data_IF_391539082926
#
_entry.id   IF_391539082926
#
_cell.length_a   1.000
_cell.length_b   1.000
_cell.length_c   1.000
_cell.angle_alpha   90.00
_cell.angle_beta   90.00
_cell.angle_gamma   90.00
#
_symmetry.space_group_name_H-M   'P 1'
#
loop_
_entity.id
_entity.type
_entity.pdbx_description
1 polymer ?
#
# COMPACT_ATOMS: atom_id res chain seq x y z
N UNK A 1 3.34 17.36 25.03
CA UNK A 1 4.65 17.30 25.50
C UNK A 1 5.44 17.08 26.89
N UNK A 2 6.38 16.53 26.66
CA UNK A 2 6.95 15.77 28.08
C UNK A 2 7.74 17.15 28.35
N UNK A 3 8.02 17.40 29.76
CA UNK A 3 8.71 18.45 30.71
C UNK A 3 10.05 17.90 30.75
N UNK A 4 11.00 18.08 30.64
CA UNK A 4 12.50 17.48 31.28
C UNK A 4 13.35 18.89 32.12
N UNK A 5 14.16 18.31 33.34
CA UNK A 5 14.12 19.21 34.33
C UNK A 5 15.59 19.06 33.84
N UNK A 6 16.60 19.71 33.94
CA UNK A 6 18.18 19.77 33.52
C UNK A 6 18.97 20.60 34.44
N UNK A 7 19.79 20.02 35.46
CA UNK A 7 20.61 20.90 36.43
C UNK A 7 21.88 20.96 35.81
N UNK A 8 22.22 22.13 35.80
CA UNK A 8 23.40 22.57 34.78
C UNK A 8 23.53 23.13 33.61
N UNK A 9 24.44 23.94 33.66
CA UNK A 9 24.40 24.86 32.54
C UNK A 9 23.98 23.97 30.59
N UNK A 10 23.80 25.45 29.56
CA UNK A 10 23.86 24.88 28.22
C UNK A 10 24.06 23.81 27.97
N UNK A 11 25.43 23.74 27.47
CA UNK A 11 26.28 22.89 27.34
C UNK A 11 25.72 21.05 27.87
N UNK A 12 26.01 21.15 29.38
CA UNK A 12 25.82 19.82 29.72
C UNK A 12 23.87 19.69 29.28
N UNK A 13 22.78 20.11 28.75
CA UNK A 13 21.61 20.42 28.27
C UNK A 13 21.86 19.27 26.88
N UNK A 14 22.78 20.27 26.44
CA UNK A 14 23.43 19.73 24.67
C UNK A 14 23.45 18.36 24.64
N UNK A 15 24.67 18.32 25.79
CA UNK A 15 25.33 16.64 25.55
C UNK A 15 24.33 15.39 25.96
N UNK A 16 23.11 16.10 27.49
CA UNK A 16 21.97 15.09 27.83
C UNK A 16 21.04 14.83 26.81
N UNK A 17 21.23 16.19 25.69
CA UNK A 17 19.84 15.99 24.88
C UNK A 17 20.58 14.99 23.73
N UNK A 18 21.50 14.83 23.25
CA UNK A 18 22.47 13.95 22.55
C UNK A 18 22.65 12.53 22.91
N UNK A 19 22.48 12.40 23.95
CA UNK A 19 22.59 11.21 24.51
C UNK A 19 21.42 10.71 24.76
N UNK A 20 20.00 11.22 24.45
CA UNK A 20 18.84 10.82 24.86
C UNK A 20 18.65 10.40 23.21
N UNK A 21 18.79 11.21 22.56
CA UNK A 21 18.68 11.27 21.15
C UNK A 21 19.37 9.71 20.49
N UNK A 22 20.30 9.33 20.86
CA UNK A 22 21.02 8.04 20.79
C UNK A 22 20.28 7.09 21.15
N UNK A 23 20.23 7.05 22.36
CA UNK A 23 19.25 6.33 23.11
C UNK A 23 18.27 5.88 22.74
N UNK A 24 17.33 6.69 22.44
CA UNK A 24 15.88 6.50 21.44
C UNK A 24 15.64 5.99 20.43
N UNK A 25 17.03 6.21 19.28
CA UNK A 25 17.35 5.75 17.97
C UNK A 25 17.74 4.35 18.47
N UNK A 26 18.56 3.93 19.07
CA UNK A 26 18.97 2.77 19.59
C UNK A 26 17.67 1.52 20.22
N UNK A 27 16.69 2.26 20.81
CA UNK A 27 15.72 1.38 21.29
C UNK A 27 14.74 1.31 20.31
N UNK A 28 14.51 2.67 19.29
CA UNK A 28 13.83 2.03 17.90
C UNK A 28 14.23 1.23 17.16
N UNK A 29 15.65 1.05 16.73
CA UNK A 29 16.09 -0.15 16.02
C UNK A 29 16.25 -1.32 16.69
N UNK A 30 16.42 -1.62 17.93
CA UNK A 30 15.73 -2.93 18.91
C UNK A 30 14.47 -3.57 18.77
N UNK A 31 13.42 -2.05 18.77
CA UNK A 31 12.17 -2.64 18.25
C UNK A 31 12.11 -3.19 16.88
N UNK A 32 12.53 -2.40 15.99
CA UNK A 32 12.57 -2.63 14.61
C UNK A 32 13.13 -4.20 14.36
N UNK A 33 14.01 -4.64 15.17
CA UNK A 33 14.72 -5.70 14.60
C UNK A 33 13.50 -6.99 14.97
N UNK A 34 13.26 -6.81 16.57
CA UNK A 34 12.24 -7.53 17.26
C UNK A 34 10.97 -7.72 16.30
N UNK A 35 10.40 -6.56 16.00
CA UNK A 35 9.46 -6.54 15.05
C UNK A 35 9.81 -7.60 13.65
N UNK A 36 10.63 -6.94 13.13
CA UNK A 36 10.75 -7.62 11.80
C UNK A 36 10.85 -9.35 12.21
N UNK A 37 11.56 -9.63 13.31
CA UNK A 37 11.51 -10.92 13.08
C UNK A 37 10.30 -11.91 13.83
N UNK A 38 9.39 -11.35 14.34
CA UNK A 38 8.09 -11.49 14.80
C UNK A 38 7.36 -11.62 13.30
N UNK A 39 7.28 -10.48 13.01
CA UNK A 39 6.20 -10.48 11.35
C UNK A 39 6.62 -12.03 10.47
N UNK A 40 7.85 -11.86 10.39
CA UNK A 40 8.28 -12.93 9.57
C UNK A 40 7.75 -13.73 9.81
N UNK A 41 7.94 -14.25 11.19
CA UNK A 41 7.71 -15.80 11.91
C UNK A 41 5.77 -15.79 11.76
N UNK A 42 4.95 -14.58 11.43
CA UNK A 42 3.59 -14.57 11.50
C UNK A 42 3.54 -15.11 10.38
N UNK A 43 4.09 -14.48 9.00
CA UNK A 43 4.42 -14.89 7.45
C UNK A 43 4.87 -15.96 7.43
N UNK A 44 5.12 -16.59 7.69
CA UNK A 44 5.40 -17.95 7.52
C UNK A 44 4.36 -19.16 8.07
N UNK A 45 3.32 -18.51 8.24
CA UNK A 45 1.94 -19.47 8.75
C UNK A 45 1.85 -19.76 9.94
N UNK A 46 2.27 -19.29 10.72
CA UNK A 46 1.90 -19.42 12.20
C UNK A 46 0.73 -19.85 12.46
N UNK A 47 0.22 -21.25 12.75
CA UNK A 47 -1.03 -21.33 12.92
C UNK A 47 -0.61 -21.53 14.37
N UNK A 48 -1.99 -20.75 15.47
CA UNK A 48 -2.76 -20.74 16.63
C UNK A 48 -2.74 -21.99 17.58
N UNK A 49 -1.86 -23.27 17.19
CA UNK A 49 -2.43 -24.97 17.90
C UNK A 49 -2.05 -24.79 19.06
N UNK A 50 -1.06 -23.63 19.61
CA UNK A 50 -0.44 -23.67 21.25
C UNK A 50 -0.95 -22.70 22.10
N UNK A 51 -1.41 -22.39 23.10
CA UNK A 51 -0.90 -21.43 24.09
C UNK A 51 0.07 -20.59 23.82
N UNK A 52 1.16 -21.25 23.69
CA UNK A 52 2.54 -20.37 23.55
C UNK A 52 2.53 -19.49 22.13
N UNK A 53 2.21 -19.86 20.84
CA UNK A 53 1.61 -19.64 19.86
C UNK A 53 0.62 -18.87 20.13
N UNK A 54 -0.43 -18.70 20.69
CA UNK A 54 -1.26 -17.54 20.99
C UNK A 54 -0.87 -16.32 21.87
N UNK A 55 0.02 -16.32 22.63
CA UNK A 55 0.80 -15.93 23.67
C UNK A 55 1.91 -14.96 23.23
N UNK A 56 2.08 -15.75 21.64
CA UNK A 56 3.24 -15.04 20.88
C UNK A 56 2.93 -13.65 19.39
N UNK A 57 1.47 -14.29 18.96
CA UNK A 57 0.97 -13.45 18.47
C UNK A 57 0.25 -12.52 19.38
N UNK A 58 -0.29 -12.22 20.61
CA UNK A 58 -0.59 -11.15 20.91
C UNK A 58 0.59 -10.19 21.69
N UNK A 59 1.81 -10.99 21.80
CA UNK A 59 2.58 -10.08 22.17
C UNK A 59 3.02 -9.42 20.65
N UNK A 60 3.25 -10.28 19.47
CA UNK A 60 3.26 -9.52 18.62
C UNK A 60 2.27 -7.91 17.80
N UNK A 61 0.93 -8.30 18.57
CA UNK A 61 -0.08 -7.16 18.36
C UNK A 61 0.43 -5.89 19.38
N UNK A 62 0.89 -6.24 20.64
CA UNK A 62 0.90 -5.43 21.39
C UNK A 62 2.45 -4.43 21.03
N UNK A 63 3.47 -5.28 20.26
CA UNK A 63 4.27 -4.80 19.38
C UNK A 63 4.61 -3.71 18.75
N UNK A 64 2.62 -4.33 17.51
CA UNK A 64 2.46 -3.78 16.60
C UNK A 64 1.88 -2.48 17.28
N UNK A 65 0.77 -2.77 18.59
CA UNK A 65 0.23 -1.07 18.84
C UNK A 65 1.24 -0.27 19.10
N UNK A 66 2.29 -0.62 20.26
CA UNK A 66 3.03 0.11 20.87
C UNK A 66 4.23 0.84 19.92
N UNK A 67 4.36 0.40 18.48
CA UNK A 67 4.49 1.24 17.95
C UNK A 67 3.94 2.32 16.95
N UNK A 68 2.72 1.59 16.47
CA UNK A 68 2.18 2.91 16.58
C UNK A 68 1.44 4.02 16.97
N UNK A 69 1.58 3.52 18.66
CA UNK A 69 1.51 4.91 19.44
C UNK A 69 2.41 5.76 19.25
N UNK A 70 3.47 5.68 18.84
CA UNK A 70 4.75 6.53 18.87
C UNK A 70 4.83 7.12 17.15
N UNK A 71 4.33 6.66 16.24
CA UNK A 71 4.00 7.07 15.05
C UNK A 71 2.09 8.45 14.82
N UNK A 72 1.86 7.75 15.88
CA UNK A 72 0.56 8.50 16.14
C UNK A 72 0.42 9.61 16.40
N UNK A 73 1.84 10.18 16.80
CA UNK A 73 1.87 11.08 17.25
C UNK A 73 2.49 12.50 16.28
N UNK A 74 2.94 11.46 14.86
CA UNK A 74 3.31 12.26 13.84
C UNK A 74 2.69 12.38 12.83
N UNK A 75 1.61 11.49 12.59
CA UNK A 75 0.93 11.38 11.34
C UNK A 75 -0.44 10.39 11.29
N UNK A 76 -1.34 11.94 11.90
CA UNK A 76 -2.84 11.09 10.96
C UNK A 76 -2.92 10.52 9.78
N UNK A 77 -2.28 9.69 9.07
CA UNK A 77 -2.84 9.38 7.87
C UNK A 77 -4.72 8.96 7.74
N UNK A 78 -4.63 10.40 7.14
CA UNK A 78 -6.26 10.05 6.36
C UNK A 78 -5.51 9.71 5.17
N UNK A 79 -6.04 9.01 4.62
CA UNK A 79 -6.24 8.54 3.26
C UNK A 79 -6.37 9.73 2.42
N UNK A 80 -5.79 9.74 1.26
CA UNK A 80 -6.35 10.84 0.21
C UNK A 80 -6.99 10.56 -0.51
N UNK A 81 -8.28 10.10 -0.95
CA UNK A 81 -9.10 9.52 -1.97
C UNK A 81 -10.06 10.93 -2.59
N UNK A 82 -10.38 11.10 -3.75
CA UNK A 82 -11.02 11.38 -4.64
C UNK A 82 -12.94 11.00 -4.25
N UNK A 83 -13.76 12.16 -4.22
CA UNK A 83 -15.16 11.40 -3.90
C UNK A 83 -15.86 10.49 -4.66
N UNK A 84 -15.77 9.22 -4.72
CA UNK A 84 -15.95 8.30 -5.21
C UNK A 84 -18.28 8.52 -5.59
N UNK A 85 -18.52 8.34 -6.46
CA UNK A 85 -19.79 8.86 -6.96
C UNK A 85 -20.56 7.50 -6.68
N UNK A 86 -22.14 7.68 -7.21
CA UNK A 86 -23.00 6.42 -6.70
C UNK A 86 -22.56 5.37 -7.66
N UNK A 87 -22.47 5.44 -8.80
CA UNK A 87 -21.70 5.09 -9.88
C UNK A 87 -20.54 4.54 -9.50
N UNK A 88 -20.02 3.48 -9.45
CA UNK A 88 -17.98 2.89 -9.56
C UNK A 88 -18.24 2.23 -10.88
N UNK A 89 -17.49 0.97 -11.14
CA UNK A 89 -17.23 0.26 -11.76
C UNK A 89 -18.52 -1.32 -11.56
N UNK A 90 -19.31 -1.24 -12.93
CA UNK A 90 -20.09 -2.75 -13.12
C UNK A 90 -19.75 -3.11 -14.38
N UNK A 91 -19.47 -4.54 -14.26
CA UNK A 91 -19.64 -5.42 -15.39
C UNK A 91 -20.66 -6.49 -15.82
N UNK A 92 -20.86 -6.94 -16.22
CA UNK A 92 -21.74 -7.92 -16.73
C UNK A 92 -20.82 -9.18 -18.00
N UNK A 93 -21.30 -10.30 -17.37
CA UNK A 93 -20.68 -11.27 -18.33
C UNK A 93 -19.62 -11.24 -19.20
N UNK A 94 -18.70 -10.56 -18.15
CA UNK A 94 -17.29 -10.53 -18.65
C UNK A 94 -16.48 -12.13 -18.64
N UNK A 95 -16.25 -11.67 -19.77
CA UNK A 95 -15.06 -13.25 -20.62
C UNK A 95 -13.44 -13.14 -21.39
N UNK A 96 -12.89 -13.86 -20.91
CA UNK A 96 -11.75 -13.38 -21.83
C UNK A 96 -10.60 -14.68 -22.40
N UNK A 97 -10.33 -14.40 -22.84
CA UNK A 97 -9.34 -15.20 -23.75
C UNK A 97 -8.63 -15.23 -24.53
N UNK A 98 -7.03 -15.87 -25.17
CA UNK A 98 -6.27 -16.03 -25.81
C UNK A 98 -6.20 -16.82 -26.77
N UNK A 99 -6.52 -16.62 -28.10
CA UNK A 99 -6.47 -17.67 -29.18
C UNK A 99 -7.41 -18.75 -28.14
N UNK A 100 -6.83 -20.09 -27.90
CA UNK A 100 -7.74 -21.38 -27.66
C UNK A 100 -7.93 -21.24 -25.78
N UNK A 101 -6.91 -20.97 -25.20
CA UNK A 101 -6.67 -20.54 -24.04
C UNK A 101 -7.77 -19.71 -23.43
N UNK A 102 -8.89 -20.48 -22.90
CA UNK A 102 -10.21 -19.54 -22.28
C UNK A 102 -9.17 -19.53 -20.60
N UNK A 103 -9.11 -18.06 -19.91
CA UNK A 103 -9.25 -17.30 -19.00
C UNK A 103 -10.29 -17.57 -17.56
N UNK A 104 -11.56 -16.40 -18.52
CA UNK A 104 -12.76 -17.03 -17.58
C UNK A 104 -13.94 -16.33 -18.21
N UNK A 105 -14.98 -16.82 -18.15
CA UNK A 105 -16.36 -16.76 -18.68
C UNK A 105 -17.14 -16.24 -17.72
N UNK A 106 -18.35 -15.50 -18.21
CA UNK A 106 -19.57 -15.29 -17.29
C UNK A 106 -19.24 -14.47 -16.21
N UNK A 107 -18.36 -13.44 -16.25
CA UNK A 107 -18.35 -13.08 -14.94
C UNK A 107 -18.70 -11.73 -14.50
N UNK A 108 -19.65 -11.61 -13.49
CA UNK A 108 -20.60 -10.61 -13.41
C UNK A 108 -20.54 -10.09 -12.09
N UNK A 109 -20.68 -8.40 -11.86
CA UNK A 109 -20.10 -7.68 -10.63
C UNK A 109 -20.01 -6.20 -10.71
N UNK A 110 -20.73 -5.67 -9.38
CA UNK A 110 -20.91 -4.45 -8.92
C UNK A 110 -20.33 -3.83 -8.15
N UNK A 111 -18.96 -3.35 -8.42
CA UNK A 111 -18.01 -3.04 -7.37
C UNK A 111 -19.11 -1.98 -6.67
N UNK A 112 -18.89 -1.99 -5.44
CA UNK A 112 -19.07 -1.04 -4.15
C UNK A 112 -18.41 0.21 -3.38
N UNK A 113 -18.32 1.28 -3.21
CA UNK A 113 -17.56 2.06 -2.74
C UNK A 113 -16.40 2.27 -2.26
N UNK A 114 -16.99 1.21 -0.97
CA UNK A 114 -15.82 0.42 -0.15
C UNK A 114 -15.69 -0.56 0.23
N UNK A 115 -15.95 -1.75 -1.32
CA UNK A 115 -15.48 -3.20 -1.20
C UNK A 115 -13.66 -3.36 -1.61
N UNK A 116 -13.10 -4.10 -0.70
CA UNK A 116 -12.01 -4.56 -0.35
C UNK A 116 -11.83 -5.87 -1.00
N UNK A 117 -11.52 -5.87 -1.81
CA UNK A 117 -11.37 -7.72 -2.88
C UNK A 117 -10.05 -7.92 -2.90
N UNK A 118 -10.01 -9.20 -2.22
CA UNK A 118 -8.57 -9.97 -2.25
C UNK A 118 -8.72 -10.85 -3.84
N UNK A 119 -8.12 -11.01 -4.80
CA UNK A 119 -8.13 -12.05 -5.86
C UNK A 119 -7.05 -13.37 -5.71
N UNK A 120 -8.11 -13.94 -5.64
CA UNK A 120 -6.82 -15.53 -5.27
C UNK A 120 -7.09 -16.15 -6.21
N UNK A 121 -5.89 -17.50 -6.78
CA UNK A 121 -6.28 -18.28 -8.37
C UNK A 121 -4.95 -18.17 -8.50
N UNK A 122 -4.66 -19.92 -9.26
CA UNK A 122 -3.55 -20.13 -9.73
C UNK A 122 -2.74 -19.17 -10.66
N UNK A 123 -1.51 -19.54 -11.06
CA UNK A 123 -0.57 -18.39 -11.75
C UNK A 123 -1.02 -18.30 -13.25
N UNK A 124 -0.97 -17.70 -13.90
CA UNK A 124 -1.55 -17.77 -15.33
C UNK A 124 -3.31 -17.62 -15.64
N UNK A 125 -3.90 -17.72 -14.52
CA UNK A 125 -5.42 -17.82 -14.36
C UNK A 125 -6.28 -16.74 -14.81
N UNK A 126 -5.43 -15.42 -14.89
CA UNK A 126 -6.41 -14.16 -15.62
C UNK A 126 -6.18 -13.17 -14.17
N UNK A 127 -5.67 -13.14 -13.43
CA UNK A 127 -5.66 -12.11 -12.58
C UNK A 127 -5.34 -11.09 -12.85
N UNK A 128 -4.25 -10.67 -13.29
CA UNK A 128 -3.56 -9.46 -13.45
C UNK A 128 -4.27 -9.03 -15.22
N UNK A 129 -4.40 -9.93 -15.85
CA UNK A 129 -5.57 -9.36 -17.21
C UNK A 129 -6.94 -8.96 -16.57
N UNK A 130 -7.71 -9.79 -15.32
CA UNK A 130 -9.09 -9.24 -15.13
C UNK A 130 -8.51 -7.68 -14.41
N UNK A 131 -7.59 -7.08 -13.97
CA UNK A 131 -7.00 -5.69 -13.07
C UNK A 131 -7.01 -5.21 -14.28
N UNK A 132 -5.96 -5.66 -15.77
CA UNK A 132 -6.28 -4.66 -16.64
C UNK A 132 -7.23 -4.30 -17.27
N UNK A 133 -8.32 -5.23 -17.76
CA UNK A 133 -9.43 -5.09 -18.26
C UNK A 133 -10.42 -4.31 -17.12
N UNK A 134 -9.99 -4.09 -15.55
CA UNK A 134 -11.11 -2.58 -14.69
C UNK A 134 -9.83 -1.54 -14.82
N UNK A 135 -9.04 -1.63 -14.78
CA UNK A 135 -8.18 -0.52 -15.34
C UNK A 135 -8.55 0.03 -16.81
N UNK A 136 -8.95 -0.49 -17.86
CA UNK A 136 -9.54 0.00 -18.68
C UNK A 136 -8.68 -0.28 -19.97
N UNK A 137 -7.40 -1.01 -19.75
CA UNK A 137 -6.43 -0.66 -20.60
C UNK A 137 -6.56 -2.11 -21.59
N UNK A 138 -7.10 -2.83 -21.29
CA UNK A 138 -7.70 -4.17 -22.10
C UNK A 138 -9.35 -4.21 -22.15
N UNK A 139 -9.55 -4.51 -23.56
CA UNK A 139 -11.24 -4.73 -23.32
C UNK A 139 -11.51 -6.42 -23.38
N UNK A 140 -12.87 -6.80 -22.57
CA UNK A 140 -12.84 -8.12 -22.83
C UNK A 140 -13.14 -8.74 -23.98
N UNK A 141 -13.13 -9.86 -24.33
CA UNK A 141 -13.68 -10.48 -25.33
C UNK A 141 -15.25 -10.95 -25.65
N UNK A 142 -16.06 -11.01 -24.48
CA UNK A 142 -17.45 -10.37 -24.35
C UNK A 142 -18.14 -9.82 -23.03
N UNK A 143 -18.99 -9.92 -23.07
CA UNK A 143 -19.49 -8.65 -21.47
C UNK A 143 -19.41 -6.75 -21.88
N UNK A 144 -19.84 -6.56 -20.98
CA UNK A 144 -19.51 -5.69 -20.65
C UNK A 144 -18.80 -4.76 -19.66
N UNK A 145 -18.11 -3.89 -19.47
CA UNK A 145 -17.40 -3.08 -18.33
C UNK A 145 -17.98 -1.63 -18.48
N UNK A 146 -18.74 -0.77 -17.63
CA UNK A 146 -19.33 0.34 -17.24
C UNK A 146 -18.45 1.57 -16.00
N UNK A 147 -18.01 2.17 -16.54
CA UNK A 147 -17.28 3.19 -15.40
C UNK A 147 -18.18 4.43 -15.01
N UNK A 148 -18.69 4.17 -13.63
CA UNK A 148 -19.09 5.99 -13.15
C UNK A 148 -17.71 7.13 -13.30
N UNK A 149 -18.46 8.25 -13.89
CA UNK A 149 -18.05 9.87 -14.09
C UNK A 149 -16.71 10.22 -13.12
N UNK A 150 -16.98 9.75 -12.14
CA UNK A 150 -15.94 9.89 -10.60
C UNK A 150 -15.02 9.33 -10.70
N UNK A 151 -14.92 7.67 -11.12
CA UNK A 151 -14.16 6.71 -11.27
C UNK A 151 -12.25 7.47 -11.69
N UNK A 152 -12.01 7.34 -10.19
CA UNK A 152 -10.06 7.61 -10.78
C UNK A 152 -9.36 6.28 -10.10
N UNK A 153 -9.00 5.53 -10.92
CA UNK A 153 -8.30 4.22 -10.86
C UNK A 153 -6.57 4.42 -10.49
N UNK A 154 -6.19 4.14 -9.30
CA UNK A 154 -5.03 4.26 -9.30
C UNK A 154 -4.14 2.38 -9.20
N UNK A 155 -3.47 2.35 -10.75
CA UNK A 155 -3.10 0.57 -10.78
C UNK A 155 -1.73 1.14 -10.46
N UNK A 156 -1.61 -0.14 -9.21
CA UNK A 156 -0.10 -0.57 -8.96
C UNK A 156 0.39 -1.86 -9.77
N UNK A 157 1.19 -1.99 -10.80
CA UNK A 157 1.30 -3.18 -11.48
C UNK A 157 2.30 -3.75 -10.97
N UNK A 158 2.73 -4.94 -12.17
CA UNK A 158 3.54 -5.97 -11.69
C UNK A 158 4.71 -5.32 -12.65
N UNK A 159 5.87 -5.22 -12.32
CA UNK A 159 6.94 -4.47 -13.22
C UNK A 159 7.31 -2.68 -13.04
N UNK A 160 8.44 -2.39 -13.50
CA UNK A 160 8.78 -1.24 -13.42
C UNK A 160 8.30 -0.72 -14.16
N UNK A 161 7.85 0.84 -14.53
CA UNK A 161 6.78 1.44 -15.02
C UNK A 161 7.76 3.10 -15.58
N UNK A 162 8.81 3.03 -15.26
CA UNK A 162 9.51 4.27 -14.88
C UNK A 162 10.38 4.49 -16.48
N UNK A 163 9.77 5.64 -17.17
CA UNK A 163 9.99 5.83 -18.48
C UNK A 163 11.52 6.85 -18.70
N UNK A 164 11.59 7.41 -17.88
CA UNK A 164 12.95 8.72 -17.88
C UNK A 164 13.82 8.50 -16.28
N UNK A 165 14.78 7.89 -16.44
CA UNK A 165 15.49 7.69 -15.56
C UNK A 165 16.24 8.65 -14.90
N UNK A 166 16.50 9.46 -15.54
CA UNK A 166 17.43 10.79 -15.83
C UNK A 166 16.53 11.91 -14.51
N UNK A 167 15.54 11.65 -14.82
CA UNK A 167 14.51 12.38 -14.10
C UNK A 167 14.70 12.63 -12.18
N UNK A 168 14.64 13.80 -12.05
CA UNK A 168 14.83 13.15 -10.32
C UNK A 168 13.35 12.71 -9.82
N UNK A 169 13.70 11.89 -8.10
CA UNK A 169 12.70 11.52 -7.72
C UNK A 169 11.17 12.65 -7.32
N UNK A 170 11.32 13.99 -6.89
CA UNK A 170 10.55 14.52 -6.59
C UNK A 170 9.80 15.08 -7.72
N UNK A 171 10.23 15.41 -8.74
CA UNK A 171 9.69 15.74 -9.80
C UNK A 171 8.98 14.70 -10.95
N UNK A 172 9.12 13.50 -10.81
CA UNK A 172 8.97 12.13 -11.17
C UNK A 172 7.46 12.19 -10.43
N UNK A 173 7.26 12.54 -8.90
CA UNK A 173 6.07 12.68 -8.27
C UNK A 173 5.17 14.12 -9.19
N UNK A 174 5.36 15.05 -9.31
CA UNK A 174 5.35 16.49 -9.19
C UNK A 174 4.43 16.01 -10.61
N UNK A 175 5.25 15.28 -11.93
CA UNK A 175 3.94 15.25 -12.95
C UNK A 175 2.92 15.04 -12.91
N UNK A 176 2.63 14.11 -12.06
CA UNK A 176 1.25 13.79 -11.90
C UNK A 176 0.34 14.96 -11.05
N UNK A 177 0.63 15.40 -9.35
CA UNK A 177 0.49 16.57 -8.61
C UNK A 177 1.16 17.30 -7.55
N UNK A 178 1.44 18.48 -7.52
CA UNK A 178 2.34 19.18 -6.90
C UNK A 178 1.81 18.76 -5.23
N UNK A 179 0.09 19.20 -4.99
CA UNK A 179 -0.95 18.92 -3.96
C UNK A 179 -1.72 18.35 -4.18
N UNK A 180 -2.10 17.42 -3.22
CA UNK A 180 -3.18 16.72 -2.71
C UNK A 180 -4.23 17.46 -1.83
N UNK A 181 -5.69 17.65 -2.48
CA UNK A 181 -6.36 18.28 -1.53
C UNK A 181 -7.91 17.33 -1.13
N UNK A 182 -7.69 17.44 0.01
CA UNK A 182 -8.79 16.24 0.62
C UNK A 182 -9.23 17.04 1.89
N UNK A 183 -10.61 17.53 1.60
CA UNK A 183 -11.56 18.57 2.45
C UNK A 183 -10.73 20.01 2.94
N UNK A 184 -10.33 20.29 4.12
CA UNK A 184 -9.10 21.12 4.47
C UNK A 184 -8.24 20.97 4.92
N UNK A 185 -7.55 19.93 4.26
CA UNK A 185 -6.01 19.61 4.20
C UNK A 185 -5.32 19.27 3.36
N UNK A 186 -4.32 20.11 3.04
CA UNK A 186 -3.25 19.29 1.50
C UNK A 186 -2.12 18.78 2.00
N UNK A 187 -1.42 17.91 1.33
CA UNK A 187 -0.43 17.00 1.52
C UNK A 187 0.42 17.57 -0.03
N UNK A 188 1.69 18.31 0.09
CA UNK A 188 2.53 18.00 -1.03
C UNK A 188 3.17 16.83 -1.39
N UNK A 189 3.85 16.94 -2.74
CA UNK A 189 4.94 15.09 -2.78
C UNK A 189 6.02 15.55 -2.10
N UNK A 190 6.36 16.56 -1.60
CA UNK A 190 7.66 16.38 -0.84
C UNK A 190 6.58 15.37 0.45
N UNK A 191 5.94 16.08 1.41
CA UNK A 191 5.46 15.33 2.30
C UNK A 191 4.99 14.03 2.54
N UNK A 192 4.33 13.56 0.96
CA UNK A 192 4.22 12.29 0.42
C UNK A 192 5.37 11.42 0.33
N UNK A 193 6.34 12.01 0.05
CA UNK A 193 7.54 11.05 -0.43
C UNK A 193 8.36 11.08 1.04
N UNK A 194 7.83 11.85 2.12
CA UNK A 194 8.56 11.69 3.74
C UNK A 194 7.73 11.01 4.06
N UNK A 195 6.78 10.48 3.66
CA UNK A 195 5.63 9.22 4.40
C UNK A 195 6.16 8.02 3.99
N UNK A 196 6.48 8.03 2.36
CA UNK A 196 6.54 6.91 1.91
C UNK A 196 8.53 6.82 1.83
N UNK A 197 8.76 7.03 3.27
CA UNK A 197 10.39 6.85 3.34
C UNK A 197 11.34 7.68 2.51
N UNK A 198 11.00 8.60 1.57
CA UNK A 198 11.89 9.33 1.04
C UNK A 198 12.80 10.40 2.04
N UNK A 199 13.61 10.44 2.93
CA UNK A 199 13.91 11.47 2.85
C UNK A 199 14.50 12.82 2.63
N UNK A 200 14.49 14.09 2.47
CA UNK A 200 14.59 15.38 1.86
C UNK A 200 16.13 15.60 0.83
N UNK A 201 17.15 14.65 1.56
CA UNK A 201 18.05 14.59 1.03
C UNK A 201 17.85 13.55 -0.80
N UNK A 202 16.97 12.88 -0.63
CA UNK A 202 16.88 11.65 -1.27
C UNK A 202 15.66 12.14 -2.57
N UNK A 203 15.29 13.23 -2.30
CA UNK A 203 13.93 14.31 -3.18
C UNK A 203 14.24 14.58 -4.31
N UNK A 204 15.75 14.92 -4.50
CA UNK A 204 16.31 15.54 -5.61
C UNK A 204 17.34 14.33 -6.33
N UNK A 205 17.31 12.97 -6.00
CA UNK A 205 18.09 11.96 -6.66
C UNK A 205 17.80 11.84 -7.93
N UNK A 206 18.45 11.31 -8.76
CA UNK A 206 17.84 10.90 -10.32
C UNK A 206 17.45 9.64 -10.38
N UNK A 207 16.78 9.30 -10.83
CA UNK A 207 15.66 8.04 -10.35
C UNK A 207 16.71 6.84 -10.73
N UNK A 208 17.47 6.91 -11.59
CA UNK A 208 18.87 5.87 -12.02
C UNK A 208 19.89 5.38 -10.79
N UNK A 209 19.64 6.45 -9.95
CA UNK A 209 20.44 6.13 -8.55
C UNK A 209 19.48 5.02 -7.37
N UNK A 210 18.21 5.17 -7.73
CA UNK A 210 17.57 4.61 -6.95
C UNK A 210 17.55 3.51 -6.75
N UNK A 211 17.37 2.14 -5.70
CA UNK A 211 17.57 1.04 -5.67
C UNK A 211 15.65 0.78 -6.40
N UNK A 212 15.92 -0.58 -7.20
CA UNK A 212 14.96 -1.55 -7.21
C UNK A 212 13.53 -0.99 -6.71
N UNK A 213 13.70 -1.48 -4.93
CA UNK A 213 12.74 -1.47 -3.97
C UNK A 213 12.26 0.15 -3.72
N UNK A 214 13.38 0.91 -4.26
CA UNK A 214 13.23 2.89 -3.78
C UNK A 214 12.26 2.60 -4.93
N UNK A 215 12.53 2.58 -5.84
CA UNK A 215 11.87 3.02 -7.66
C UNK A 215 10.64 2.55 -7.35
N UNK A 216 10.62 1.28 -6.57
CA UNK A 216 8.75 0.60 -6.91
C UNK A 216 7.94 0.94 -6.15
N UNK A 217 8.79 1.27 -4.76
CA UNK A 217 8.32 2.74 -3.58
C UNK A 217 7.20 3.44 -3.94
N UNK A 218 8.51 4.39 -5.05
CA UNK A 218 8.54 5.77 -5.72
C UNK A 218 7.04 5.75 -6.51
N UNK A 219 7.05 4.65 -7.37
CA UNK A 219 5.94 4.50 -8.40
C UNK A 219 4.58 4.04 -7.41
N UNK A 220 4.43 3.55 -6.39
CA UNK A 220 3.70 3.23 -5.21
C UNK A 220 3.20 5.20 -4.93
N UNK A 221 4.23 5.22 -4.34
CA UNK A 221 3.76 6.92 -3.77
C UNK A 221 3.10 7.50 -5.17
N UNK A 222 3.83 7.67 -6.43
CA UNK A 222 3.11 8.50 -7.57
C UNK A 222 1.96 7.75 -7.60
N UNK A 223 1.45 6.70 -7.90
CA UNK A 223 -0.55 6.34 -7.71
C UNK A 223 -0.80 6.91 -6.88
N UNK A 224 -0.80 6.96 -5.40
CA UNK A 224 -1.50 7.67 -4.35
C UNK A 224 -1.32 8.99 -4.33
N UNK A 225 -0.28 9.69 -5.00
CA UNK A 225 -0.65 11.15 -5.32
C UNK A 225 -0.94 11.43 -6.49
N UNK A 226 -1.69 10.71 -7.01
CA UNK A 226 -2.92 10.88 -8.32
C UNK A 226 -4.52 11.29 -7.30
N UNK A 227 -4.71 10.86 -5.94
CA UNK A 227 -5.44 10.92 -5.31
C UNK A 227 -6.95 9.70 -5.48
N UNK A 228 -6.26 8.41 -5.85
CA UNK A 228 -7.60 7.69 -6.99
C UNK A 228 -8.65 7.48 -5.45
N UNK A 229 -10.21 7.69 -6.39
CA UNK A 229 -11.02 6.32 -5.32
C UNK A 229 -11.53 5.19 -5.60
N UNK A 230 -10.23 4.30 -6.58
CA UNK A 230 -10.48 2.91 -6.46
C UNK A 230 -8.72 2.43 -6.90
N UNK A 231 -8.57 1.52 -5.81
CA UNK A 231 -7.02 1.26 -6.02
C UNK A 231 -6.83 -0.30 -6.80
N UNK A 232 -6.58 -0.81 -7.49
CA UNK A 232 -5.78 -2.07 -8.34
C UNK A 232 -4.42 -1.93 -7.64
N UNK A 233 -4.03 -3.63 -7.07
CA UNK A 233 -3.22 -3.69 -6.65
C UNK A 233 -2.47 -5.26 -7.12
N UNK A 234 -1.31 -5.17 -7.96
CA UNK A 234 -1.15 -6.30 -8.36
C UNK A 234 0.25 -6.93 -7.86
N UNK A 235 0.04 -7.88 -6.88
CA UNK A 235 1.07 -8.35 -6.01
C UNK A 235 2.35 -7.02 -5.59
N UNK A 236 1.44 -6.09 -4.61
CA UNK A 236 2.44 -5.49 -4.06
C UNK A 236 3.28 -5.70 -3.27
N UNK A 237 3.10 -7.20 -2.40
CA UNK A 237 3.96 -8.03 -1.53
C UNK A 237 5.29 -8.20 -2.01
N UNK A 238 5.49 -8.78 -3.39
CA UNK A 238 6.60 -9.24 -3.90
C UNK A 238 7.98 -8.20 -3.87
N UNK A 239 6.76 -7.12 -4.49
CA UNK A 239 7.97 -6.03 -4.99
C UNK A 239 8.11 -4.47 -3.41
N UNK A 240 7.96 -5.12 -2.59
CA UNK A 240 8.03 -3.77 -1.89
C UNK A 240 8.70 -4.85 -0.51
N UNK A 241 9.25 -3.72 0.21
CA UNK A 241 10.16 -3.82 1.28
C UNK A 241 9.23 -3.76 2.58
N UNK A 242 9.17 -4.63 3.82
CA UNK A 242 8.59 -4.67 4.97
C UNK A 242 7.84 -3.81 5.58
N UNK A 243 8.39 -2.45 5.70
CA UNK A 243 8.87 -1.21 5.79
C UNK A 243 7.78 -0.41 5.12
N UNK A 244 7.65 -0.38 3.69
CA UNK A 244 6.83 -0.01 2.82
C UNK A 244 5.77 -1.06 2.74
N UNK A 245 5.54 -1.95 3.01
CA UNK A 245 4.35 -2.36 3.20
C UNK A 245 3.29 -1.84 4.36
N UNK A 246 4.55 -1.90 5.06
CA UNK A 246 3.78 -0.98 6.83
C UNK A 246 3.10 0.00 6.32
N UNK A 247 3.82 1.16 5.43
CA UNK A 247 3.01 2.19 5.05
C UNK A 247 2.14 2.21 4.07
N UNK A 248 2.03 1.22 3.35
CA UNK A 248 1.10 0.88 2.40
C UNK A 248 -0.54 0.24 3.46
N UNK A 249 0.30 -0.46 4.01
CA UNK A 249 -1.14 -0.93 4.60
C UNK A 249 -1.68 -0.21 5.74
N UNK A 250 -1.38 1.02 6.11
CA UNK A 250 -1.40 1.91 7.11
C UNK A 250 -2.35 3.09 6.41
N UNK A 251 -2.08 3.34 5.00
CA UNK A 251 -2.67 3.90 3.49
C UNK A 251 -3.87 3.26 3.70
N UNK A 252 -4.13 2.00 3.65
CA UNK A 252 -4.84 1.74 2.55
C UNK A 252 -6.37 1.28 3.95
N UNK A 253 -5.68 1.03 5.84
CA UNK A 253 -6.77 0.81 6.48
C UNK A 253 -7.53 2.44 6.47
N UNK A 254 -7.11 3.44 6.10
CA UNK A 254 -8.07 4.81 6.24
C UNK A 254 -8.57 4.99 5.10
N UNK A 255 -8.21 4.30 4.05
CA UNK A 255 -8.61 4.43 2.43
C UNK A 255 -10.44 4.27 2.18
N UNK A 256 -10.55 5.19 1.73
CA UNK A 256 -12.07 5.48 1.64
C UNK A 256 -12.93 4.84 0.44
N UNK A 257 -12.27 4.84 -0.82
CA UNK A 257 -12.61 4.33 -1.53
C UNK A 257 -12.76 2.77 -1.90
N UNK A 258 -12.52 1.86 -2.67
CA UNK A 258 -12.83 0.79 -3.15
C UNK A 258 -11.02 0.31 -3.38
N UNK A 259 -10.68 -1.03 -3.17
CA UNK A 259 -10.09 -1.67 -3.08
C UNK A 259 -9.64 -3.31 -3.88
N UNK A 260 -9.04 -3.13 -5.51
CA UNK A 260 -9.15 -4.68 -5.86
C UNK A 260 -7.72 -4.73 -5.46
N UNK A 261 -7.41 -5.76 -4.68
CA UNK A 261 -5.96 -6.58 -5.19
C UNK A 261 -5.70 -8.30 -5.22
N UNK A 262 -4.58 -8.58 -5.74
CA UNK A 262 -4.19 -9.45 -6.05
C UNK A 262 -2.87 -9.63 -5.16
N UNK A 263 -2.83 -11.03 -4.19
CA UNK A 263 -2.14 -11.00 -3.53
C UNK A 263 -2.09 -12.66 -3.10
N UNK A 264 -0.33 -13.24 -3.14
CA UNK A 264 -0.44 -14.65 -2.50
C UNK A 264 0.43 -14.25 -1.07
N UNK A 265 0.10 -12.96 -0.13
CA UNK A 265 0.11 -12.81 1.19
C UNK A 265 -1.17 -12.63 1.78
N UNK A 266 -1.64 -14.29 2.05
CA UNK A 266 -2.59 -14.59 3.13
C UNK A 266 -2.82 -13.40 4.48
N UNK A 267 -1.26 -13.28 5.08
CA UNK A 267 -1.73 -11.84 5.93
C UNK A 267 -2.11 -10.79 5.77
N UNK A 268 -1.39 -9.98 4.31
CA UNK A 268 -1.93 -8.85 3.76
C UNK A 268 -3.31 -9.38 3.48
N UNK A 269 -3.56 -10.20 2.52
CA UNK A 269 -5.34 -10.08 2.72
C UNK A 269 -6.09 -10.41 3.91
N UNK A 270 -6.46 -10.73 4.74
CA UNK A 270 -6.64 -10.94 5.69
C UNK A 270 -7.15 -9.66 6.45
N UNK A 271 -5.85 -8.76 6.29
CA UNK A 271 -6.08 -7.50 6.71
C UNK A 271 -6.36 -6.40 6.18
N UNK A 272 -5.99 -6.69 4.77
CA UNK A 272 -6.98 -5.42 4.00
C UNK A 272 -8.50 -5.72 3.32
N UNK A 273 -8.58 -7.13 3.20
CA UNK A 273 -9.80 -7.38 2.38
C UNK A 273 -10.90 -7.96 2.81
N UNK A 274 -12.51 -7.66 2.67
CA UNK A 274 -13.51 -8.23 3.69
C UNK A 274 -13.87 -9.57 2.18
N UNK A 275 -13.74 -9.72 1.61
CA UNK A 275 -14.00 -9.74 0.09
C UNK A 275 -12.79 -10.75 -0.46
N UNK A 276 -13.35 -11.60 -1.13
CA UNK A 276 -12.17 -12.35 -2.04
C UNK A 276 -13.19 -12.92 -3.22
N UNK A 277 -12.40 -12.70 -4.45
CA UNK A 277 -12.90 -13.75 -5.43
C UNK A 277 -11.31 -14.51 -5.90
N UNK A 278 -12.44 -15.89 -5.71
CA UNK A 278 -11.64 -16.98 -6.41
C UNK A 278 -11.81 -17.77 -7.66
N UNK A 279 -10.42 -17.46 -8.45
CA UNK A 279 -10.97 -18.18 -9.89
C UNK A 279 -10.90 -19.66 -9.88
N UNK A 280 -11.79 -20.76 -9.93
CA UNK A 280 -11.65 -21.98 -10.05
C UNK A 280 -12.18 -22.44 -11.17
N UNK A 281 -11.84 -23.43 -12.04
CA UNK A 281 -12.48 -23.86 -13.30
C UNK A 281 -13.05 -22.91 -14.41
N UNK A 282 -12.04 -21.62 -14.57
CA UNK A 282 -12.17 -20.42 -15.45
C UNK A 282 -13.65 -19.73 -14.71
N UNK A 283 -13.90 -20.04 -13.70
CA UNK A 283 -14.71 -18.98 -13.66
C UNK A 283 -14.77 -17.88 -12.06
N UNK A 284 -14.66 -17.20 -12.09
CA UNK A 284 -14.63 -16.23 -11.00
C UNK A 284 -16.31 -16.79 -9.38
N UNK A 285 -15.97 -16.92 -8.30
CA UNK A 285 -16.55 -16.66 -7.42
C UNK A 285 -15.85 -15.92 -6.05
#
# INVERSE_FOLDING_TARGET
GKFYIHHGNYATFLENKAIRQEQEVQKQKKLKALYKKELAWVRAGAQARSTKQQARLNRFEDLRNQRFKDVEKSLNLSSFSARLGKKTIEWEHLGMHYGNLVLFEDFSYSLLRQDRIGIIGRNGCGKSTLLNILAGDIQPNSGTISFGDTVLIGYFRQGDEMVDLSMRAIDYIKEVAEVIHYGKETLTASQMMERFLFPKQMHYTPLERLSGGERRRLYLCRILMQGPNILLLDEPTNDLDLLTLEVLEDYLDTFMGAIITVSHDRYFLDRVCDKVFVMENQHWQ
#
